data_IF_167371944159
#
_entry.id   IF_167371944159
#
_cell.length_a   1.000
_cell.length_b   1.000
_cell.length_c   1.000
_cell.angle_alpha   90.00
_cell.angle_beta   90.00
_cell.angle_gamma   90.00
#
_symmetry.space_group_name_H-M   'P 1'
#
loop_
_entity.id
_entity.type
_entity.pdbx_description
1 polymer ?
#
# COMPACT_ATOMS: atom_id res chain seq x y z
N UNK A 1 -22.33 7.46 -20.80
CA UNK A 1 -21.41 7.04 -22.00
C UNK A 1 -22.18 5.01 -22.01
N UNK A 2 -21.78 4.71 -23.52
CA UNK A 2 -22.50 3.31 -23.89
C UNK A 2 -21.43 1.87 -23.70
N UNK A 3 -21.23 1.09 -23.63
CA UNK A 3 -20.42 0.15 -23.12
C UNK A 3 -19.45 0.51 -24.43
N UNK A 4 -19.91 0.62 -26.00
CA UNK A 4 -19.15 0.38 -27.04
C UNK A 4 -18.19 2.05 -26.84
N UNK A 5 -18.91 3.07 -26.24
CA UNK A 5 -18.16 4.10 -26.30
C UNK A 5 -17.04 4.02 -25.18
N UNK A 6 -16.89 3.70 -24.14
CA UNK A 6 -16.21 3.28 -22.95
C UNK A 6 -15.27 2.58 -23.66
N UNK A 7 -15.33 1.44 -24.17
CA UNK A 7 -14.17 1.21 -24.90
C UNK A 7 -13.11 1.62 -25.76
N UNK A 8 -13.86 2.25 -26.88
CA UNK A 8 -13.39 2.94 -27.58
C UNK A 8 -12.68 4.25 -26.90
N UNK A 9 -12.70 4.90 -25.86
CA UNK A 9 -12.61 5.49 -24.95
C UNK A 9 -10.79 5.13 -24.24
N UNK A 10 -11.18 4.25 -23.45
CA UNK A 10 -10.14 3.33 -23.14
C UNK A 10 -9.03 2.84 -23.86
N UNK A 11 -9.42 2.67 -24.94
CA UNK A 11 -7.84 2.20 -26.05
C UNK A 11 -7.76 3.63 -26.92
N UNK A 12 -8.27 4.59 -26.79
CA UNK A 12 -7.67 5.84 -27.48
C UNK A 12 -6.43 6.31 -27.28
N UNK A 13 -5.67 6.46 -28.41
CA UNK A 13 -4.12 7.14 -28.01
C UNK A 13 -4.47 8.99 -26.47
N UNK A 14 -5.72 9.30 -27.44
CA UNK A 14 -5.47 10.29 -26.48
C UNK A 14 -5.90 10.54 -25.42
N UNK A 15 -5.36 11.06 -24.08
CA UNK A 15 -5.13 10.61 -22.88
C UNK A 15 -6.65 11.14 -21.93
N UNK A 16 -7.10 12.20 -22.22
CA UNK A 16 -8.24 12.78 -21.79
C UNK A 16 -9.90 11.75 -22.50
N UNK A 17 -9.55 11.18 -23.15
CA UNK A 17 -10.56 10.18 -23.55
C UNK A 17 -10.05 8.94 -22.67
N UNK A 18 -9.00 8.13 -22.68
CA UNK A 18 -8.94 7.44 -21.41
C UNK A 18 -8.98 7.57 -19.71
N UNK A 19 -9.32 9.05 -19.32
CA UNK A 19 -9.09 9.41 -18.23
C UNK A 19 -10.98 9.69 -18.45
N UNK A 20 -11.52 9.88 -19.20
CA UNK A 20 -13.02 10.41 -19.20
C UNK A 20 -13.63 8.86 -18.71
N UNK A 21 -13.28 8.17 -19.26
CA UNK A 21 -13.83 6.32 -19.41
C UNK A 21 -13.55 6.14 -18.23
N UNK A 22 -12.22 6.02 -17.61
CA UNK A 22 -12.26 4.82 -16.78
C UNK A 22 -12.72 6.08 -15.37
N UNK A 23 -13.03 7.16 -15.58
CA UNK A 23 -13.33 7.77 -14.29
C UNK A 23 -15.00 7.66 -14.60
N UNK A 24 -15.31 7.84 -15.45
CA UNK A 24 -17.14 7.11 -15.72
C UNK A 24 -16.90 5.87 -15.13
N UNK A 25 -16.70 5.05 -15.42
CA UNK A 25 -16.24 3.38 -14.84
C UNK A 25 -16.15 3.61 -13.57
N UNK A 26 -15.44 4.76 -12.43
CA UNK A 26 -15.46 4.75 -11.35
C UNK A 26 -16.80 5.51 -10.68
N UNK A 27 -17.25 5.89 -11.37
CA UNK A 27 -18.39 6.99 -11.03
C UNK A 27 -20.01 6.59 -10.95
N UNK A 28 -19.83 5.77 -11.80
CA UNK A 28 -21.38 4.83 -12.38
C UNK A 28 -21.51 3.69 -11.69
N UNK A 29 -22.64 3.15 -12.35
CA UNK A 29 -22.49 1.52 -11.88
C UNK A 29 -21.79 0.19 -12.42
N UNK A 30 -20.98 -0.33 -11.87
CA UNK A 30 -20.22 -1.36 -12.35
C UNK A 30 -20.53 -1.96 -13.81
N UNK A 31 -19.99 -2.01 -14.69
CA UNK A 31 -20.46 -2.73 -15.72
C UNK A 31 -19.16 -3.63 -16.06
N UNK A 32 -19.31 -5.18 -15.25
CA UNK A 32 -18.60 -6.16 -15.28
C UNK A 32 -17.65 -6.66 -16.72
N UNK A 33 -18.39 -6.84 -17.86
CA UNK A 33 -17.96 -7.18 -19.11
C UNK A 33 -16.62 -6.18 -19.12
N UNK A 34 -16.70 -4.65 -18.49
CA UNK A 34 -14.95 -3.90 -18.98
C UNK A 34 -14.36 -4.29 -18.36
N UNK A 35 -14.57 -4.75 -16.74
CA UNK A 35 -13.37 -4.88 -16.22
C UNK A 35 -11.94 -5.53 -16.59
N UNK A 36 -11.90 -6.21 -17.42
CA UNK A 36 -10.94 -6.99 -17.82
C UNK A 36 -9.98 -5.83 -18.77
N UNK A 37 -10.54 -5.19 -19.67
CA UNK A 37 -10.39 -3.97 -20.44
C UNK A 37 -9.98 -2.79 -19.24
N UNK A 38 -10.63 -2.52 -18.32
CA UNK A 38 -10.25 -1.18 -17.29
C UNK A 38 -9.01 -1.59 -16.57
N UNK A 39 -8.93 -3.07 -16.25
CA UNK A 39 -7.35 -3.41 -15.48
C UNK A 39 -6.18 -3.83 -16.15
N UNK A 40 -6.26 -3.45 -17.93
CA UNK A 40 -4.85 -3.35 -18.55
C UNK A 40 -4.90 -2.18 -18.55
N UNK A 41 -5.18 -0.82 -17.47
CA UNK A 41 -4.97 0.54 -18.00
C UNK A 41 -4.61 0.67 -16.18
N UNK A 42 -4.49 -0.21 -15.30
CA UNK A 42 -3.74 -0.17 -13.77
C UNK A 42 -2.51 0.51 -14.27
N UNK A 43 -1.44 0.09 -15.44
CA UNK A 43 -0.22 -0.01 -15.83
C UNK A 43 -0.34 1.10 -16.93
N UNK A 44 -1.48 2.01 -17.06
CA UNK A 44 -1.40 3.14 -18.12
C UNK A 44 0.00 4.15 -17.82
N UNK A 45 0.25 4.68 -18.80
CA UNK A 45 1.03 5.53 -18.86
C UNK A 45 1.13 6.98 -17.88
N UNK A 46 0.07 7.95 -17.77
CA UNK A 46 -0.95 8.89 -17.15
C UNK A 46 -1.26 8.24 -16.08
N UNK A 47 -0.74 9.04 -15.09
CA UNK A 47 -1.30 9.06 -13.60
C UNK A 47 -2.80 9.02 -13.41
N UNK A 48 -3.25 9.84 -13.89
CA UNK A 48 -5.23 9.75 -13.60
C UNK A 48 -5.50 8.53 -14.27
N UNK A 49 -5.11 8.03 -15.36
CA UNK A 49 -5.63 6.75 -16.29
C UNK A 49 -5.67 5.94 -14.69
N UNK A 50 -3.99 5.10 -14.41
CA UNK A 50 -3.76 4.82 -13.76
C UNK A 50 -5.10 5.42 -12.14
N UNK A 51 -5.05 6.21 -11.90
CA UNK A 51 -6.00 6.45 -10.29
C UNK A 51 -7.22 6.29 -10.31
N UNK A 52 -7.85 6.57 -11.52
CA UNK A 52 -9.34 6.22 -12.30
C UNK A 52 -9.31 4.71 -11.99
N UNK A 53 -8.75 4.23 -12.54
CA UNK A 53 -8.83 2.40 -12.87
C UNK A 53 -8.35 1.48 -11.96
N UNK A 54 -7.78 2.23 -10.66
CA UNK A 54 -7.94 1.75 -9.20
C UNK A 54 -8.65 1.68 -8.41
N UNK A 55 -9.59 2.99 -8.99
CA UNK A 55 -11.09 3.90 -8.12
C UNK A 55 -12.23 3.20 -8.43
N UNK A 56 -11.85 2.72 -9.81
CA UNK A 56 -13.08 2.09 -10.52
C UNK A 56 -13.13 0.66 -9.68
N UNK A 57 -11.80 -0.23 -9.64
CA UNK A 57 -11.64 -1.52 -9.08
C UNK A 57 -11.69 -1.77 -7.56
N UNK A 58 -11.59 -0.62 -6.59
CA UNK A 58 -11.79 -0.17 -5.32
C UNK A 58 -13.09 -0.13 -5.05
N UNK A 59 -14.29 0.21 -5.96
CA UNK A 59 -15.16 0.73 -5.69
C UNK A 59 -16.24 0.33 -6.00
N UNK A 60 -15.82 -0.32 -7.36
CA UNK A 60 -17.20 -0.90 -8.22
C UNK A 60 -17.13 -2.35 -8.85
N UNK A 61 -15.69 -3.05 -8.29
CA UNK A 61 -15.11 -4.30 -9.06
C UNK A 61 -14.51 -5.03 -7.88
N UNK A 62 -14.87 -4.65 -6.35
CA UNK A 62 -14.15 -5.54 -5.65
C UNK A 62 -14.40 -7.33 -5.35
N UNK A 63 -15.36 -7.66 -6.39
CA UNK A 63 -15.40 -8.59 -6.15
C UNK A 63 -14.71 -9.77 -7.50
N UNK A 64 -14.80 -8.88 -8.55
CA UNK A 64 -13.69 -9.42 -9.36
C UNK A 64 -12.28 -8.91 -9.40
N UNK A 65 -11.98 -8.09 -8.36
CA UNK A 65 -10.85 -7.72 -7.47
C UNK A 65 -10.23 -9.06 -7.02
N UNK A 66 -11.24 -9.53 -6.26
CA UNK A 66 -11.27 -10.66 -5.35
C UNK A 66 -11.09 -11.98 -6.28
N UNK A 67 -11.85 -11.88 -7.41
CA UNK A 67 -11.82 -13.29 -8.56
C UNK A 67 -10.39 -13.36 -8.99
N UNK A 68 -9.49 -12.11 -9.72
CA UNK A 68 -8.27 -12.57 -10.36
C UNK A 68 -7.29 -11.79 -9.22
N UNK A 69 -7.69 -11.84 -7.99
CA UNK A 69 -6.56 -11.76 -6.77
C UNK A 69 -4.72 -12.08 -7.50
N UNK A 70 -4.85 -13.71 -7.13
CA UNK A 70 -3.55 -13.83 -8.09
C UNK A 70 -2.62 -13.21 -9.39
N UNK A 71 -3.71 -13.08 -10.12
CA UNK A 71 -3.03 -12.32 -11.58
C UNK A 71 -2.51 -10.82 -10.74
N UNK A 72 -3.56 -10.21 -10.30
CA UNK A 72 -4.01 -8.82 -10.33
C UNK A 72 -2.45 -8.21 -9.23
N UNK A 73 -2.20 -9.48 -7.98
CA UNK A 73 -0.78 -8.71 -6.89
C UNK A 73 0.20 -7.99 -7.95
N UNK A 74 0.69 -8.79 -8.59
CA UNK A 74 2.33 -8.12 -9.17
C UNK A 74 1.80 -6.52 -9.80
N UNK A 75 0.67 -6.91 -10.27
CA UNK A 75 -0.12 -5.01 -11.29
C UNK A 75 0.07 -4.16 -10.04
N UNK A 76 -0.72 -4.85 -8.91
CA UNK A 76 -1.03 -3.80 -7.97
C UNK A 76 0.06 -3.67 -6.52
N UNK A 77 0.63 -4.26 -6.71
CA UNK A 77 2.23 -4.35 -6.18
C UNK A 77 2.97 -3.25 -6.78
N UNK A 78 2.91 -3.48 -7.75
CA UNK A 78 3.97 -2.16 -8.61
C UNK A 78 3.48 -1.01 -8.59
N UNK A 79 2.02 -0.51 -7.93
CA UNK A 79 1.36 0.54 -7.74
C UNK A 79 1.74 1.56 -6.84
N UNK A 80 2.31 0.40 -5.82
CA UNK A 80 2.94 1.11 -4.66
C UNK A 80 4.26 2.28 -4.33
N UNK A 81 4.73 1.80 -5.44
CA UNK A 81 5.98 2.56 -5.60
C UNK A 81 5.54 3.99 -6.99
N UNK A 82 4.50 4.43 -6.95
CA UNK A 82 3.96 4.94 -8.19
C UNK A 82 4.48 6.80 -7.84
N UNK A 83 4.72 7.57 -8.37
CA UNK A 83 5.00 9.11 -8.47
C UNK A 83 4.10 9.83 -7.87
N UNK A 84 2.86 9.20 -8.03
CA UNK A 84 1.80 9.98 -7.65
C UNK A 84 1.09 9.39 -6.67
N UNK A 85 1.16 10.03 -5.58
CA UNK A 85 0.39 9.42 -3.82
C UNK A 85 -1.00 8.84 -4.18
N UNK A 86 -2.06 9.50 -5.09
CA UNK A 86 -3.68 8.86 -4.63
C UNK A 86 -3.43 7.85 -5.86
N UNK A 87 -2.34 7.21 -6.60
CA UNK A 87 -2.43 6.12 -7.21
C UNK A 87 -1.71 5.28 -5.84
N UNK A 88 -0.81 5.24 -5.46
CA UNK A 88 -0.45 4.61 -4.20
C UNK A 88 -1.35 4.28 -3.28
N UNK A 89 -2.03 5.25 -2.58
CA UNK A 89 -3.14 4.98 -1.74
C UNK A 89 -4.20 3.98 -2.39
N UNK A 90 -4.43 4.46 -3.36
CA UNK A 90 -5.68 3.55 -4.22
C UNK A 90 -5.09 1.82 -4.53
N UNK A 91 -4.32 1.72 -4.67
CA UNK A 91 -3.01 0.34 -4.84
C UNK A 91 -3.09 -0.17 -3.45
N UNK A 92 -2.68 0.87 -2.35
CA UNK A 92 -3.07 0.19 -1.12
C UNK A 92 -3.85 -0.45 -0.73
N UNK A 93 -5.50 0.39 -0.76
CA UNK A 93 -6.56 -0.20 -0.86
C UNK A 93 -7.18 -1.37 -1.39
N UNK A 94 -6.54 -1.32 -2.64
CA UNK A 94 -7.26 -2.44 -4.01
C UNK A 94 -6.24 -4.10 -3.43
N UNK A 95 -4.83 -3.93 -2.59
CA UNK A 95 -4.51 -4.82 -1.79
C UNK A 95 -4.93 -5.15 -0.59
N UNK A 96 -5.72 -4.31 0.00
CA UNK A 96 -6.40 -4.60 1.29
C UNK A 96 -7.04 -5.65 1.12
N UNK A 97 -7.99 -5.65 -0.20
CA UNK A 97 -9.12 -6.09 -0.49
C UNK A 97 -9.15 -7.38 -1.06
N UNK A 98 -7.81 -7.73 -1.62
CA UNK A 98 -7.41 -8.67 -1.88
C UNK A 98 -6.35 -9.46 -0.46
N UNK A 99 -6.22 -8.92 0.25
CA UNK A 99 -5.10 -9.26 1.58
C UNK A 99 -4.39 -10.42 1.57
N UNK A 100 -5.31 -11.57 1.94
CA UNK A 100 -4.69 -12.95 2.30
C UNK A 100 -3.78 -12.76 0.72
N UNK A 101 -4.59 -13.26 -0.50
CA UNK A 101 -3.62 -13.50 -1.51
C UNK A 101 -2.03 -12.80 -1.78
N UNK A 102 -1.61 -11.24 -1.02
CA UNK A 102 -0.69 -10.60 -1.42
C UNK A 102 0.03 -10.75 -0.27
N UNK A 103 -0.83 -11.34 0.84
CA UNK A 103 0.36 -11.34 1.76
C UNK A 103 1.84 -12.17 2.17
N UNK A 104 1.83 -13.10 1.31
CA UNK A 104 3.33 -13.84 1.32
C UNK A 104 3.75 -13.12 0.20
N UNK A 105 3.34 -12.47 -0.48
CA UNK A 105 4.25 -11.43 -1.83
C UNK A 105 5.08 -10.72 -0.97
N UNK A 106 3.74 -9.59 0.34
CA UNK A 106 4.12 -8.65 0.55
C UNK A 106 5.61 -8.88 1.50
N UNK A 107 5.40 -10.23 2.22
CA UNK A 107 6.07 -10.99 3.10
C UNK A 107 7.64 -11.12 2.36
N UNK A 108 7.77 -11.99 0.71
CA UNK A 108 8.77 -12.25 0.28
C UNK A 108 9.31 -10.85 -0.24
N UNK A 109 8.86 -10.03 -0.19
CA UNK A 109 9.09 -8.54 -0.94
C UNK A 109 10.02 -7.83 0.27
N UNK A 110 9.56 -8.20 1.52
CA UNK A 110 10.62 -7.43 2.39
C UNK A 110 12.36 -8.30 1.95
N UNK A 111 12.68 -9.21 1.83
CA UNK A 111 13.87 -9.44 1.25
C UNK A 111 14.45 -9.60 0.35
N UNK A 112 13.61 -8.79 -0.81
CA UNK A 112 13.94 -8.16 -2.39
C UNK A 112 15.39 -7.55 -2.25
N UNK A 113 16.59 -7.47 -3.26
CA UNK A 113 17.68 -6.75 -3.59
C UNK A 113 17.49 -5.73 -3.93
N UNK A 114 16.34 -5.67 -4.17
CA UNK A 114 16.08 -4.26 -4.81
C UNK A 114 15.04 -2.84 -3.53
N UNK A 115 15.68 -1.98 -3.08
CA UNK A 115 15.46 -1.37 -2.15
C UNK A 115 14.27 -0.87 -2.91
N UNK A 116 13.54 -0.96 -3.55
CA UNK A 116 12.21 0.14 -4.01
C UNK A 116 10.74 -1.12 -3.69
N UNK A 117 11.32 -2.45 -3.99
CA UNK A 117 10.64 -3.47 -3.49
C UNK A 117 10.49 -3.48 -2.11
N UNK A 118 11.65 -3.34 -1.06
CA UNK A 118 11.59 -3.24 -0.15
C UNK A 118 10.69 -2.50 0.17
N UNK A 119 10.36 -0.82 -0.25
CA UNK A 119 9.65 -0.15 0.22
C UNK A 119 8.00 -0.32 0.34
N UNK A 120 7.61 -1.69 -0.06
CA UNK A 120 6.33 -2.09 0.23
C UNK A 120 5.91 -2.42 1.84
N UNK A 121 6.98 -2.58 2.84
CA UNK A 121 7.03 -2.99 3.92
C UNK A 121 6.04 -1.96 4.80
N UNK A 122 5.36 -0.63 4.12
CA UNK A 122 4.30 -0.03 4.52
C UNK A 122 2.91 -0.65 3.92
N UNK A 123 2.82 -1.25 3.29
CA UNK A 123 1.80 -1.68 2.48
C UNK A 123 1.38 -3.45 3.68
N UNK A 124 2.21 -3.96 3.35
CA UNK A 124 2.41 -5.00 4.35
C UNK A 124 1.72 -5.11 6.06
N UNK A 125 2.42 -3.94 6.19
CA UNK A 125 2.07 -3.15 7.98
C UNK A 125 0.51 -2.82 8.01
N UNK A 126 0.02 -2.31 6.56
CA UNK A 126 -1.66 -2.14 6.52
C UNK A 126 -2.23 -3.09 5.97
N UNK A 127 -1.75 -4.44 5.81
CA UNK A 127 -2.51 -5.57 5.05
C UNK A 127 -3.34 -6.37 6.32
N UNK A 128 -4.34 -6.13 6.21
CA UNK A 128 -5.70 -6.72 7.56
C UNK A 128 -4.96 -7.76 7.86
N UNK A 129 -4.74 -9.00 6.79
CA UNK A 129 -3.57 -10.26 7.42
C UNK A 129 -2.93 -10.11 8.61
N UNK A 130 -2.48 -8.75 8.67
CA UNK A 130 -1.42 -8.56 9.93
C UNK A 130 -1.98 -8.65 11.57
N UNK A 131 -3.66 -9.00 11.37
CA UNK A 131 -4.63 -9.39 12.41
C UNK A 131 -4.33 -10.71 12.63
N UNK A 132 -4.23 -11.57 11.72
CA UNK A 132 -4.53 -13.09 11.30
C UNK A 132 -3.24 -13.47 11.56
N UNK A 133 -2.20 -13.13 11.28
CA UNK A 133 -0.63 -13.52 11.14
C UNK A 133 0.20 -12.62 11.63
N UNK A 134 -0.08 -12.34 12.74
CA UNK A 134 1.00 -10.90 13.63
C UNK A 134 2.47 -10.97 13.09
N UNK A 135 2.50 -12.20 13.88
CA UNK A 135 4.29 -13.25 14.16
C UNK A 135 5.04 -13.12 12.60
N UNK A 136 4.20 -13.24 11.43
CA UNK A 136 5.17 -13.80 10.24
C UNK A 136 5.18 -12.16 9.68
N UNK A 137 4.69 -11.23 10.23
CA UNK A 137 4.49 -10.13 9.08
C UNK A 137 5.32 -9.13 10.26
N UNK A 138 5.30 -9.13 11.30
CA UNK A 138 6.18 -8.61 12.87
C UNK A 138 7.81 -9.31 12.12
N UNK A 139 7.93 -10.42 11.84
CA UNK A 139 9.08 -10.95 11.57
C UNK A 139 9.75 -10.66 10.45
N UNK A 140 9.15 -9.97 9.30
CA UNK A 140 9.48 -9.24 8.08
C UNK A 140 9.49 -8.32 8.14
N UNK A 141 8.90 -7.18 9.01
CA UNK A 141 8.88 -5.85 9.30
C UNK A 141 10.14 -5.38 10.44
N UNK A 142 10.53 -6.60 11.06
CA UNK A 142 11.67 -6.74 12.27
C UNK A 142 12.97 -6.47 11.72
N UNK A 143 13.16 -7.54 10.38
CA UNK A 143 14.27 -7.29 9.53
C UNK A 143 14.79 -5.94 9.05
N UNK A 144 13.34 -5.33 8.37
CA UNK A 144 13.74 -4.17 7.67
C UNK A 144 14.24 -3.22 8.82
N UNK A 145 14.34 -3.32 9.89
CA UNK A 145 15.03 -2.41 10.76
C UNK A 145 16.34 -2.05 10.11
N UNK A 146 17.02 -3.42 10.39
CA UNK A 146 18.51 -3.23 10.00
C UNK A 146 18.77 -2.96 8.71
N UNK A 147 18.23 -2.42 7.48
CA UNK A 147 18.19 -2.61 6.17
C UNK A 147 19.24 -1.18 5.78
N UNK A 148 20.25 -1.70 5.10
CA UNK A 148 20.84 -0.51 4.57
C UNK A 148 20.76 0.65 4.22
N UNK A 149 19.31 0.80 3.62
CA UNK A 149 18.79 2.09 3.17
C UNK A 149 17.70 2.63 4.53
N UNK A 150 17.96 3.85 4.76
CA UNK A 150 17.15 4.55 5.82
C UNK A 150 15.98 4.54 5.35
N UNK A 151 15.50 4.73 4.27
CA UNK A 151 14.00 5.04 3.76
C UNK A 151 13.47 3.61 4.13
N UNK A 152 14.09 2.32 4.05
CA UNK A 152 13.53 0.97 3.89
C UNK A 152 13.17 1.21 5.77
N UNK A 153 14.25 1.72 6.37
CA UNK A 153 14.10 1.48 7.79
C UNK A 153 13.11 2.25 8.40
N UNK A 154 12.83 3.55 7.95
CA UNK A 154 11.93 4.16 8.55
C UNK A 154 10.64 3.63 8.10
N UNK A 155 10.43 3.47 6.43
CA UNK A 155 9.27 2.50 6.02
C UNK A 155 8.70 1.37 7.15
N UNK A 156 9.96 0.75 7.60
CA UNK A 156 9.71 -0.42 8.56
C UNK A 156 9.30 -0.02 10.01
N UNK A 157 9.82 1.38 10.27
CA UNK A 157 9.64 1.85 11.67
C UNK A 157 7.65 2.11 11.71
N UNK A 158 7.27 2.70 10.55
CA UNK A 158 6.25 3.50 10.57
C UNK A 158 4.81 2.74 10.41
N UNK A 159 5.07 1.50 9.31
CA UNK A 159 4.58 0.15 9.60
C UNK A 159 4.01 -0.47 10.95
N UNK A 160 5.84 -0.65 11.74
CA UNK A 160 5.22 -1.03 12.92
C UNK A 160 4.83 -0.06 14.27
N UNK A 161 5.01 1.28 13.72
CA UNK A 161 4.45 1.84 15.03
C UNK A 161 2.60 1.90 14.74
N UNK A 162 2.36 1.98 13.12
CA UNK A 162 1.23 1.96 12.91
C UNK A 162 0.32 0.59 13.70
N UNK A 163 1.22 -0.25 13.60
CA UNK A 163 0.12 -1.63 14.51
C UNK A 163 0.17 -1.49 16.46
N UNK A 164 0.98 -0.63 16.80
CA UNK A 164 0.76 -0.27 17.66
C UNK A 164 -0.06 0.19 18.65
N UNK A 165 -0.61 -0.14 19.89
CA UNK A 165 -1.40 1.03 20.34
C UNK A 165 -1.29 2.62 20.81
N UNK A 166 -0.17 3.08 20.32
CA UNK A 166 0.25 4.20 20.63
C UNK A 166 -0.07 5.07 19.34
N UNK A 167 -0.22 4.30 18.29
CA UNK A 167 -0.67 4.71 17.25
C UNK A 167 -2.34 4.55 16.67
N UNK A 168 -3.23 5.02 16.51
CA UNK A 168 -4.76 4.88 16.73
C UNK A 168 -4.31 4.83 14.65
N UNK A 169 -4.15 4.31 14.05
CA UNK A 169 -4.85 3.83 12.47
C UNK A 169 -6.16 3.08 12.41
N UNK A 170 -6.63 3.14 11.29
CA UNK A 170 -7.82 2.62 11.10
C UNK A 170 -7.86 0.85 10.91
N UNK A 171 -6.64 0.56 10.81
CA UNK A 171 -6.08 -0.54 10.75
C UNK A 171 -6.65 -1.23 12.37
N UNK A 172 -6.52 -0.43 12.87
CA UNK A 172 -5.79 -0.52 14.11
C UNK A 172 -4.71 -1.52 15.30
N UNK A 173 -5.04 -1.60 16.12
CA UNK A 173 -3.58 -2.41 17.33
C UNK A 173 -3.81 -4.03 16.98
N UNK A 174 -2.62 -4.58 17.10
CA UNK A 174 -2.71 -5.67 17.07
C UNK A 174 -2.89 -6.50 18.77
N UNK A 175 -3.80 -6.96 18.64
CA UNK A 175 -4.55 -7.06 20.38
C UNK A 175 -4.03 -8.05 21.22
N UNK A 176 -2.81 -9.18 20.71
CA UNK A 176 -2.40 -10.02 21.49
C UNK A 176 -0.96 -10.60 21.33
N UNK A 177 0.01 -8.92 21.07
CA UNK A 177 1.41 -8.81 20.44
C UNK A 177 1.59 -7.64 21.71
N UNK A 178 2.74 -8.35 22.06
CA UNK A 178 3.56 -7.60 23.31
C UNK A 178 4.32 -6.69 22.46
N UNK A 179 4.22 -5.27 22.97
CA UNK A 179 5.07 -4.36 21.93
C UNK A 179 5.97 -3.88 23.01
N UNK A 180 5.87 -4.29 24.20
CA UNK A 180 7.13 -3.38 25.22
C UNK A 180 8.53 -3.86 24.66
N UNK A 181 9.06 -5.20 24.11
CA UNK A 181 9.73 -5.39 23.84
C UNK A 181 10.22 -5.05 22.31
N UNK A 182 9.29 -4.58 21.34
CA UNK A 182 9.18 -3.91 20.54
C UNK A 182 9.70 -2.45 20.41
N UNK A 183 8.79 -1.78 21.57
CA UNK A 183 9.59 -0.55 21.84
C UNK A 183 10.81 -0.30 22.19
N UNK A 184 11.91 -1.24 22.76
CA UNK A 184 12.80 -1.42 23.21
C UNK A 184 14.11 -1.46 21.53
N UNK A 185 13.32 -1.77 20.96
CA UNK A 185 13.97 -2.41 19.88
C UNK A 185 13.90 -1.43 18.78
N UNK A 186 12.93 -0.55 18.39
CA UNK A 186 12.74 0.68 18.04
C UNK A 186 13.61 1.90 18.44
N UNK A 187 13.59 1.58 19.66
CA UNK A 187 14.10 2.95 20.48
C UNK A 187 15.35 3.75 19.88
N UNK A 188 16.63 3.46 19.41
CA UNK A 188 17.79 3.19 18.71
C UNK A 188 17.51 4.01 17.14
N UNK A 189 16.76 2.83 16.58
CA UNK A 189 16.59 3.94 15.14
C UNK A 189 15.33 4.92 15.53
N UNK A 190 14.66 5.01 16.23
CA UNK A 190 13.83 6.46 16.70
C UNK A 190 14.41 7.42 17.10
N UNK A 191 15.77 7.54 17.68
CA UNK A 191 16.57 8.84 18.87
C UNK A 191 17.69 8.87 16.87
N UNK A 192 17.80 7.70 16.51
CA UNK A 192 18.60 8.19 14.98
C UNK A 192 18.15 9.31 14.11
N UNK A 193 16.73 8.79 13.73
CA UNK A 193 15.67 9.55 13.35
C UNK A 193 15.58 10.82 14.05
N UNK A 194 15.29 11.02 14.80
CA UNK A 194 14.96 12.34 15.51
C UNK A 194 16.11 13.29 15.86
N UNK A 195 16.97 12.83 15.27
CA UNK A 195 18.16 13.67 14.99
C UNK A 195 18.88 14.12 13.39
N UNK A 196 17.69 13.49 12.36
CA UNK A 196 18.02 13.46 11.26
C UNK A 196 18.01 14.28 10.53
N UNK A 197 19.00 14.25 9.11
CA UNK A 197 19.06 15.90 8.55
C UNK A 197 17.56 16.44 7.94
N UNK A 198 16.90 15.61 6.84
CA UNK A 198 15.73 15.42 6.46
C UNK A 198 14.94 15.43 7.53
N UNK A 199 13.71 16.30 6.71
CA UNK A 199 13.01 17.25 7.72
C UNK A 199 11.31 16.14 8.28
N UNK A 200 11.10 15.25 7.25
CA UNK A 200 10.37 14.05 7.17
C UNK A 200 10.60 13.38 8.21
N UNK A 201 12.25 12.64 7.87
CA UNK A 201 12.53 11.40 8.75
C UNK A 201 12.17 12.31 10.40
N UNK A 202 13.13 13.27 10.58
CA UNK A 202 13.27 13.85 11.99
C UNK A 202 11.87 14.15 12.14
N UNK A 203 10.83 14.52 11.65
CA UNK A 203 9.26 14.65 11.98
C UNK A 203 9.11 13.07 13.04
N UNK A 204 8.96 12.16 11.63
CA UNK A 204 8.55 11.02 12.26
C UNK A 204 9.27 10.95 13.54
N UNK A 205 10.52 10.85 13.45
CA UNK A 205 11.39 10.42 15.08
C UNK A 205 11.16 11.08 15.95
N UNK A 206 10.86 12.25 15.89
CA UNK A 206 10.32 13.14 17.43
C UNK A 206 9.11 12.70 17.91
N UNK A 207 8.25 12.53 16.77
CA UNK A 207 6.68 12.33 17.06
C UNK A 207 6.83 10.37 17.79
N UNK A 208 7.74 9.50 17.16
CA UNK A 208 7.48 8.27 17.59
C UNK A 208 8.23 8.30 19.02
N UNK A 209 9.28 8.98 19.33
CA UNK A 209 9.86 9.44 20.68
C UNK A 209 9.25 10.13 21.56
N UNK A 210 8.36 10.64 21.44
CA UNK A 210 7.08 11.13 22.32
C UNK A 210 6.51 10.15 22.47
N UNK A 211 5.55 9.41 21.63
CA UNK A 211 4.58 8.81 21.96
C UNK A 211 5.36 7.21 22.77
N UNK A 212 6.55 6.79 22.35
CA UNK A 212 7.34 5.69 23.42
C UNK A 212 7.32 6.42 24.95
N UNK A 213 8.18 7.76 25.00
CA UNK A 213 8.28 8.18 26.16
C UNK A 213 6.91 8.28 27.24
N UNK A 214 5.89 8.36 26.94
CA UNK A 214 4.71 9.06 27.09
C UNK A 214 4.01 8.07 27.51
N UNK A 215 4.03 7.18 27.40
CA UNK A 215 2.69 5.75 27.57
C UNK A 215 3.02 4.67 28.21
#
# INVERSE_FOLDING_TARGET
MTNKEIEQQLESTDVDKRIQAARFLAEHDARPELFHLLMSHIPDADDRVRFWALSACVWKYQAQLLAHAEQLAPVLMARLVDDYSPVIDRATWALNIVGETVFPQLIAATSSPDARTRLLAAALGQNHQMHKAPQQGLSALFQLLDDPEEQVQSSAMHAIMGLTPLRLTPQGTLKEVDFEPIYFRLLPLIEKFSRHEDANLREWGIRYKELILNR
#
